data_IF_880197103188
#
_entry.id   IF_880197103188
#
_cell.length_a   1.000
_cell.length_b   1.000
_cell.length_c   1.000
_cell.angle_alpha   90.00
_cell.angle_beta   90.00
_cell.angle_gamma   90.00
#
_symmetry.space_group_name_H-M   'P 1'
#
loop_
_entity.id
_entity.type
_entity.pdbx_description
1 polymer ?
#
# COMPACT_ATOMS: atom_id res chain seq x y z
N UNK A 1 -12.42 32.01 11.42
CA UNK A 1 -10.55 31.71 12.53
C UNK A 1 -9.91 30.54 11.19
N UNK A 2 -8.65 31.03 10.72
CA UNK A 2 -8.07 29.89 9.89
C UNK A 2 -7.14 29.23 11.16
N UNK A 3 -7.39 28.38 11.08
CA UNK A 3 -6.61 26.74 12.08
C UNK A 3 -5.55 26.96 10.78
N UNK A 4 -3.88 26.96 11.94
CA UNK A 4 -3.04 26.98 10.85
C UNK A 4 -2.39 25.44 11.00
N UNK A 5 -1.86 24.66 9.68
CA UNK A 5 -1.55 23.52 9.51
C UNK A 5 -1.07 22.73 11.19
N UNK A 6 0.15 23.11 12.29
CA UNK A 6 0.22 23.13 12.99
C UNK A 6 -0.56 22.85 14.42
N UNK A 7 -1.49 24.08 14.27
CA UNK A 7 -2.50 23.73 15.30
C UNK A 7 -3.51 22.95 15.03
N UNK A 8 -3.77 22.54 13.69
CA UNK A 8 -4.74 21.02 12.92
C UNK A 8 -4.53 19.81 13.35
N UNK A 9 -3.05 19.54 13.59
CA UNK A 9 -2.51 18.40 14.02
C UNK A 9 -2.14 18.03 15.33
N UNK A 10 -2.06 19.23 16.10
CA UNK A 10 -2.02 19.51 17.46
C UNK A 10 -3.85 18.66 17.91
N UNK A 11 -4.72 19.50 17.32
CA UNK A 11 -6.03 18.96 17.43
C UNK A 11 -6.66 17.62 17.01
N UNK A 12 -6.31 17.24 16.16
CA UNK A 12 -6.12 15.75 16.09
C UNK A 12 -5.63 14.55 16.82
N UNK A 13 -4.37 14.77 17.14
CA UNK A 13 -3.66 14.15 18.14
C UNK A 13 -4.50 13.99 19.63
N UNK A 14 -5.58 14.87 19.89
CA UNK A 14 -6.47 15.20 20.78
C UNK A 14 -7.51 14.39 21.19
N UNK A 15 -8.01 14.82 19.56
CA UNK A 15 -9.31 13.90 19.05
C UNK A 15 -8.73 12.17 18.89
N UNK A 16 -8.42 12.09 18.44
CA UNK A 16 -7.36 10.17 18.52
C UNK A 16 -7.14 9.72 19.61
N UNK A 17 -6.52 10.70 20.93
CA UNK A 17 -6.34 10.43 21.93
C UNK A 17 -8.01 9.83 23.12
N UNK A 18 -9.32 10.42 22.61
CA UNK A 18 -10.36 9.55 22.86
C UNK A 18 -11.22 8.57 22.39
N UNK A 19 -10.42 8.32 21.04
CA UNK A 19 -10.58 7.17 20.65
C UNK A 19 -10.18 5.60 20.93
N UNK A 20 -9.08 5.84 21.76
CA UNK A 20 -7.91 4.89 22.27
C UNK A 20 -8.39 3.69 23.66
N UNK A 21 -9.95 4.33 23.96
CA UNK A 21 -9.92 3.70 25.24
C UNK A 21 -10.35 2.45 24.90
N UNK A 22 -9.52 1.17 24.77
CA UNK A 22 -9.78 0.13 24.83
C UNK A 22 -8.62 -1.24 24.48
N UNK A 23 -7.51 -1.04 24.23
CA UNK A 23 -6.44 -1.80 24.20
C UNK A 23 -5.26 -1.87 24.99
N UNK A 24 -4.95 -2.31 25.72
CA UNK A 24 -3.98 -2.39 26.21
C UNK A 24 -2.94 -3.17 25.66
N UNK A 25 -1.39 -2.52 25.32
CA UNK A 25 -1.04 -2.69 24.72
C UNK A 25 0.20 -3.99 25.16
N UNK A 26 -0.03 -4.77 25.28
CA UNK A 26 1.22 -5.48 26.12
C UNK A 26 2.11 -5.87 25.03
N UNK A 27 3.47 -5.30 25.69
CA UNK A 27 4.60 -5.49 24.89
C UNK A 27 5.16 -7.04 24.58
N UNK A 28 5.14 -7.00 23.37
CA UNK A 28 6.04 -8.33 23.03
C UNK A 28 7.21 -8.13 21.98
N UNK A 29 7.77 -9.05 22.11
CA UNK A 29 9.13 -9.06 20.78
C UNK A 29 8.55 -9.56 19.40
N UNK A 30 8.88 -8.41 18.71
CA UNK A 30 8.72 -9.37 17.28
C UNK A 30 7.79 -9.88 16.68
N UNK A 31 6.54 -8.65 16.66
CA UNK A 31 5.33 -9.57 15.84
C UNK A 31 5.17 -9.32 14.48
N UNK A 32 5.16 -10.21 13.62
CA UNK A 32 5.28 -10.43 12.33
C UNK A 32 4.17 -9.17 11.74
N UNK A 33 3.20 -8.71 12.42
CA UNK A 33 2.09 -7.60 11.38
C UNK A 33 2.83 -6.76 11.89
N UNK A 34 2.54 -5.12 11.53
CA UNK A 34 2.15 -4.19 11.27
C UNK A 34 2.76 -3.14 12.44
N UNK A 35 4.23 -2.75 12.77
CA UNK A 35 5.05 -2.50 11.84
C UNK A 35 6.26 -3.70 11.77
N UNK A 36 6.09 -4.62 12.06
CA UNK A 36 6.78 -5.69 11.33
C UNK A 36 8.30 -5.83 12.89
N UNK A 37 8.86 -6.95 11.92
CA UNK A 37 9.91 -7.47 12.68
C UNK A 37 11.49 -6.59 12.43
N UNK A 38 11.46 -4.89 11.40
CA UNK A 38 12.08 -4.27 11.42
C UNK A 38 11.46 -2.97 11.28
N UNK A 39 11.45 -2.45 12.65
CA UNK A 39 10.70 -1.01 12.37
C UNK A 39 11.70 0.17 11.73
N UNK A 40 11.25 0.75 10.86
CA UNK A 40 12.08 1.85 10.22
C UNK A 40 13.17 1.46 9.47
N UNK A 41 13.43 -0.38 9.17
CA UNK A 41 13.83 0.03 8.00
C UNK A 41 13.21 -0.19 6.51
N UNK A 42 14.04 0.53 5.41
CA UNK A 42 13.70 0.38 4.34
C UNK A 42 14.87 0.32 3.43
N UNK A 43 15.05 -0.86 2.66
CA UNK A 43 16.19 -1.47 1.88
C UNK A 43 15.84 -1.03 0.12
N UNK A 44 16.32 -0.26 -0.41
CA UNK A 44 16.03 0.21 -1.43
C UNK A 44 16.77 -0.19 -2.41
N UNK A 45 16.89 -1.25 -4.20
CA UNK A 45 17.89 -2.14 -4.62
C UNK A 45 17.47 -1.52 -6.08
N UNK A 46 18.43 -0.50 -6.95
CA UNK A 46 18.25 -0.01 -7.99
C UNK A 46 19.59 -1.31 -9.09
N UNK A 47 18.88 -1.33 -10.05
CA UNK A 47 19.32 -1.74 -10.90
C UNK A 47 18.82 -1.50 -12.44
N UNK A 48 19.79 -1.01 -13.51
CA UNK A 48 19.40 0.14 -14.48
C UNK A 48 18.61 -0.89 -15.33
N UNK A 49 19.05 -2.16 -15.50
CA UNK A 49 18.52 -3.78 -16.61
C UNK A 49 17.60 -3.84 -16.39
N UNK A 50 16.76 -3.23 -15.13
CA UNK A 50 15.39 -3.81 -14.60
C UNK A 50 14.48 -3.49 -15.33
N UNK A 51 14.23 -2.63 -16.30
CA UNK A 51 12.85 -1.99 -17.30
C UNK A 51 14.10 -1.83 -18.59
N UNK A 52 14.03 -2.42 -19.64
CA UNK A 52 14.88 -1.51 -20.90
C UNK A 52 14.28 -2.39 -22.17
N UNK A 53 14.12 -1.31 -23.21
CA UNK A 53 13.25 -1.35 -24.69
C UNK A 53 11.67 -1.61 -23.75
N UNK A 54 11.04 -1.19 -22.99
CA UNK A 54 10.00 -0.60 -22.67
C UNK A 54 9.42 -1.91 -22.18
N UNK A 55 10.03 -2.85 -21.77
CA UNK A 55 9.93 -4.33 -21.16
C UNK A 55 10.40 -4.19 -19.41
N UNK A 56 10.09 -5.53 -19.02
CA UNK A 56 10.51 -5.25 -17.68
C UNK A 56 11.35 -6.83 -18.07
N UNK A 57 12.75 -6.69 -17.30
CA UNK A 57 13.34 -7.90 -17.30
C UNK A 57 13.57 -8.98 -16.01
N UNK A 58 13.71 -9.95 -16.20
CA UNK A 58 13.25 -10.77 -15.04
C UNK A 58 14.72 -11.10 -14.55
N UNK A 59 16.17 -11.06 -15.45
CA UNK A 59 16.84 -11.64 -14.71
C UNK A 59 17.65 -10.52 -13.35
N UNK A 60 17.63 -9.43 -13.98
CA UNK A 60 17.37 -8.21 -13.51
C UNK A 60 16.90 -7.90 -11.68
N UNK A 61 15.70 -7.94 -12.46
CA UNK A 61 14.04 -8.06 -11.50
C UNK A 61 14.50 -8.72 -10.23
N UNK A 62 15.03 -10.61 -10.64
CA UNK A 62 15.01 -11.34 -9.44
C UNK A 62 16.15 -11.30 -8.63
N UNK A 63 17.37 -10.27 -9.29
CA UNK A 63 18.64 -10.18 -8.66
C UNK A 63 18.15 -8.88 -7.27
N UNK A 64 17.54 -8.33 -7.83
CA UNK A 64 16.78 -7.23 -7.24
C UNK A 64 16.37 -7.94 -5.81
N UNK A 65 15.46 -8.78 -6.25
CA UNK A 65 14.28 -9.04 -4.87
C UNK A 65 15.37 -9.91 -4.18
N UNK A 66 15.94 -10.68 -4.76
CA UNK A 66 16.94 -11.68 -3.84
C UNK A 66 17.94 -10.56 -2.81
N UNK A 67 18.38 -9.73 -3.54
CA UNK A 67 19.00 -8.63 -2.63
C UNK A 67 17.88 -8.30 -1.78
N UNK A 68 17.51 -7.88 -1.85
CA UNK A 68 16.51 -6.87 -1.23
C UNK A 68 15.93 -7.35 0.34
N UNK A 69 15.34 -8.94 -0.08
CA UNK A 69 14.92 -9.16 0.88
C UNK A 69 16.16 -10.02 2.28
N UNK A 70 17.21 -9.98 1.55
CA UNK A 70 18.13 -10.32 2.13
C UNK A 70 19.10 -9.51 3.37
N UNK A 71 19.13 -8.24 2.29
CA UNK A 71 19.37 -6.88 3.09
C UNK A 71 18.51 -6.54 4.31
N UNK A 72 17.11 -6.52 3.95
CA UNK A 72 15.67 -6.14 4.69
C UNK A 72 15.86 -7.19 6.39
N UNK A 73 16.36 -8.49 6.02
CA UNK A 73 16.54 -9.33 7.32
C UNK A 73 17.69 -9.51 7.67
N UNK A 74 18.99 -9.21 7.18
CA UNK A 74 20.23 -9.70 7.41
C UNK A 74 20.62 -11.03 7.64
N UNK A 75 19.56 -11.86 7.01
CA UNK A 75 19.70 -13.31 6.75
C UNK A 75 20.88 -13.81 5.68
N UNK A 76 21.42 -15.05 5.95
CA UNK A 76 22.45 -15.53 5.24
C UNK A 76 22.27 -15.71 3.49
N UNK A 77 21.00 -16.30 3.43
CA UNK A 77 20.42 -16.27 1.92
C UNK A 77 18.80 -16.08 1.61
N UNK A 78 18.80 -15.66 0.90
CA UNK A 78 17.21 -16.05 0.36
C UNK A 78 16.12 -16.74 0.59
N UNK A 79 16.77 -18.00 0.95
CA UNK A 79 15.66 -19.33 1.29
C UNK A 79 15.47 -18.92 3.41
N UNK A 80 16.73 -18.75 3.81
CA UNK A 80 16.27 -18.20 5.55
C UNK A 80 15.49 -16.32 5.16
N UNK A 81 15.94 -15.80 4.46
CA UNK A 81 15.11 -14.29 5.23
C UNK A 81 13.47 -14.49 4.14
N UNK A 82 13.22 -15.79 3.88
CA UNK A 82 12.01 -15.90 3.26
C UNK A 82 11.45 -16.86 4.68
N UNK A 83 11.73 -17.22 4.91
CA UNK A 83 11.72 -18.37 6.25
C UNK A 83 11.38 -17.70 7.75
N UNK A 84 12.08 -16.02 7.60
CA UNK A 84 11.50 -15.60 8.82
C UNK A 84 10.05 -15.01 8.82
N UNK A 85 9.64 -15.21 7.53
CA UNK A 85 8.15 -14.57 7.41
C UNK A 85 7.09 -15.87 7.17
N UNK A 86 7.40 -16.68 6.47
CA UNK A 86 6.75 -17.53 6.12
C UNK A 86 6.94 -18.87 6.09
N UNK A 87 6.19 -20.28 6.28
CA UNK A 87 6.91 -21.19 6.34
C UNK A 87 5.11 -21.95 6.25
N UNK A 88 5.20 -23.72 5.78
CA UNK A 88 4.34 -24.91 5.30
C UNK A 88 3.30 -24.55 6.39
N UNK A 89 2.24 -24.68 5.71
CA UNK A 89 1.20 -24.37 6.13
C UNK A 89 0.21 -22.91 6.15
N UNK A 90 1.04 -22.28 6.13
CA UNK A 90 0.58 -20.60 5.84
C UNK A 90 -0.02 -20.50 4.48
N UNK A 91 -0.93 -19.95 4.31
CA UNK A 91 -1.89 -19.51 3.30
C UNK A 91 -2.31 -17.82 2.98
N UNK A 92 -1.07 -17.62 2.04
CA UNK A 92 -0.50 -16.07 1.97
C UNK A 92 -1.47 -15.70 1.02
N UNK A 93 -1.85 -14.42 1.38
CA UNK A 93 -2.63 -13.33 0.31
C UNK A 93 -1.41 -12.66 -0.29
N UNK A 94 -0.98 -11.96 -1.31
CA UNK A 94 -0.60 -10.77 -2.64
C UNK A 94 -2.15 -10.01 -2.72
N UNK A 95 -1.67 -8.72 -1.99
CA UNK A 95 -2.09 -7.45 -2.42
C UNK A 95 -1.58 -6.76 -3.42
N UNK A 96 -1.78 -7.14 -4.82
CA UNK A 96 -1.44 -6.49 -6.07
C UNK A 96 -1.96 -5.11 -6.42
N UNK A 97 -1.68 -4.22 -7.32
CA UNK A 97 -2.29 -2.99 -7.44
C UNK A 97 -2.57 -3.08 -9.03
N UNK A 98 -4.03 -3.09 -9.28
CA UNK A 98 -4.08 -2.83 -11.13
C UNK A 98 -4.55 -1.50 -11.41
N UNK A 99 -4.33 -0.29 -11.07
CA UNK A 99 -4.85 0.81 -10.81
C UNK A 99 -3.81 1.09 -11.27
N UNK A 100 -4.04 2.16 -12.74
CA UNK A 100 -3.21 2.81 -13.91
C UNK A 100 -2.57 1.76 -14.86
N UNK A 101 -3.63 0.74 -15.10
CA UNK A 101 -3.07 -0.28 -16.26
C UNK A 101 -3.63 0.68 -17.53
N UNK A 102 -2.54 0.27 -18.51
CA UNK A 102 -1.51 -0.38 -18.49
C UNK A 102 0.13 -0.51 -17.85
N UNK A 103 0.05 0.60 -17.52
CA UNK A 103 1.70 1.06 -17.17
C UNK A 103 1.93 0.58 -15.59
N UNK A 104 1.17 1.49 -14.85
CA UNK A 104 1.82 1.61 -13.44
C UNK A 104 1.12 0.81 -12.64
N UNK A 105 1.19 -0.26 -12.79
CA UNK A 105 1.09 -1.57 -11.97
C UNK A 105 1.75 -2.63 -11.39
N UNK A 106 1.29 -3.30 -10.58
CA UNK A 106 2.43 -4.25 -10.04
C UNK A 106 2.60 -5.11 -10.90
N UNK A 107 3.91 -5.10 -11.04
CA UNK A 107 4.61 -5.85 -12.26
C UNK A 107 4.32 -7.16 -11.88
N UNK A 108 4.66 -8.38 -13.27
CA UNK A 108 4.14 -9.71 -13.12
C UNK A 108 5.53 -10.48 -13.09
N UNK A 109 6.84 -9.74 -13.33
CA UNK A 109 8.01 -10.52 -12.51
C UNK A 109 8.38 -10.42 -11.17
N UNK A 110 8.37 -9.04 -10.93
CA UNK A 110 8.07 -8.91 -9.12
C UNK A 110 7.06 -9.82 -8.23
N UNK A 111 5.92 -10.36 -8.91
CA UNK A 111 4.97 -11.04 -8.05
C UNK A 111 5.57 -12.59 -8.33
N UNK A 112 5.98 -12.66 -9.75
CA UNK A 112 6.17 -14.00 -9.85
C UNK A 112 7.75 -14.70 -8.84
N UNK A 113 8.58 -13.83 -8.59
CA UNK A 113 9.77 -13.76 -7.37
C UNK A 113 9.12 -13.79 -6.17
N UNK A 114 8.28 -12.95 -5.64
CA UNK A 114 7.32 -13.33 -4.62
C UNK A 114 6.66 -14.28 -4.26
N UNK A 115 6.32 -15.39 -5.01
CA UNK A 115 5.80 -16.80 -5.20
C UNK A 115 6.87 -17.39 -5.25
N UNK A 116 7.63 -17.33 -6.06
CA UNK A 116 9.19 -18.42 -6.07
C UNK A 116 9.77 -18.23 -4.55
N UNK A 117 9.76 -17.03 -3.93
CA UNK A 117 10.18 -17.21 -2.17
C UNK A 117 9.62 -17.72 -1.59
N UNK A 118 8.28 -17.49 -1.79
CA UNK A 118 6.96 -18.50 -0.78
C UNK A 118 7.35 -19.76 -1.06
N UNK A 119 7.75 -20.59 -1.94
CA UNK A 119 7.73 -22.05 -2.61
C UNK A 119 8.91 -22.03 -1.77
N UNK A 120 10.06 -21.38 -1.54
CA UNK A 120 11.23 -21.86 -1.46
C UNK A 120 10.86 -21.54 0.27
N UNK A 121 9.87 -20.92 1.05
CA UNK A 121 9.65 -21.33 2.44
C UNK A 121 8.75 -22.31 2.92
N UNK A 122 8.39 -22.97 2.03
CA UNK A 122 7.59 -24.12 1.73
C UNK A 122 5.71 -23.54 1.57
N UNK A 123 5.77 -22.69 1.42
CA UNK A 123 4.40 -22.26 0.98
C UNK A 123 4.13 -22.62 -0.33
N UNK A 124 3.18 -23.79 -0.16
CA UNK A 124 2.75 -24.02 -1.91
C UNK A 124 2.04 -23.34 -3.01
N UNK A 125 1.96 -23.29 -4.14
CA UNK A 125 1.05 -22.62 -4.93
C UNK A 125 -0.40 -22.77 -4.52
N UNK A 126 -0.92 -23.70 -4.30
CA UNK A 126 -2.33 -23.80 -4.21
C UNK A 126 -2.79 -22.97 -2.64
N UNK A 127 -1.60 -22.92 -1.81
CA UNK A 127 -2.11 -21.85 -1.13
C UNK A 127 -1.44 -20.58 -0.34
N UNK A 128 -1.27 -20.04 -2.09
CA UNK A 128 -1.08 -18.67 -2.43
C UNK A 128 -2.25 -18.05 -3.10
N UNK A 129 -2.37 -16.74 -2.86
CA UNK A 129 -3.84 -16.10 -3.44
C UNK A 129 -3.19 -14.62 -3.87
N UNK A 130 -3.67 -14.60 -5.30
CA UNK A 130 -3.23 -13.41 -5.22
C UNK A 130 -4.35 -12.92 -5.64
N UNK A 131 -4.48 -11.18 -5.01
CA UNK A 131 -6.18 -10.60 -4.68
C UNK A 131 -5.85 -8.90 -5.30
N UNK A 132 -6.99 -8.55 -6.24
CA UNK A 132 -7.23 -7.24 -6.05
C UNK A 132 -8.97 -7.08 -5.04
N UNK A 133 -9.50 -5.77 -4.98
CA UNK A 133 -10.53 -5.20 -4.47
C UNK A 133 -11.65 -5.60 -5.65
N UNK A 134 -10.74 -5.49 -6.97
CA UNK A 134 -11.92 -4.74 -8.28
C UNK A 134 -12.10 -6.70 -9.35
N UNK A 135 -12.55 -7.48 -9.34
CA UNK A 135 -12.28 -8.57 -10.42
C UNK A 135 -11.83 -7.75 -11.86
N UNK A 136 -12.72 -7.14 -12.20
CA UNK A 136 -13.14 -6.36 -13.65
C UNK A 136 -11.70 -5.76 -13.77
N UNK A 137 -11.27 -5.04 -12.59
CA UNK A 137 -9.49 -4.45 -12.66
C UNK A 137 -8.81 -5.48 -12.52
N UNK A 138 -8.45 -6.27 -11.92
CA UNK A 138 -7.63 -7.56 -11.80
C UNK A 138 -7.28 -8.59 -12.77
N UNK A 139 -8.53 -8.43 -13.76
CA UNK A 139 -8.36 -9.25 -15.22
C UNK A 139 -8.38 -8.43 -16.03
N UNK A 140 -8.59 -7.15 -16.38
CA UNK A 140 -8.46 -6.73 -17.59
C UNK A 140 -6.53 -5.67 -17.17
N UNK A 141 -5.57 -5.65 -16.25
CA UNK A 141 -4.36 -5.88 -15.75
C UNK A 141 -3.83 -6.87 -16.49
N UNK A 142 -4.40 -8.11 -16.48
CA UNK A 142 -3.71 -9.25 -17.26
C UNK A 142 -3.58 -10.51 -15.65
N UNK A 143 -3.22 -9.60 -14.46
CA UNK A 143 -2.90 -10.73 -13.24
C UNK A 143 -3.10 -12.21 -13.59
N UNK A 144 -4.18 -12.51 -14.00
CA UNK A 144 -4.68 -13.89 -14.24
C UNK A 144 -3.44 -15.06 -15.35
N UNK A 145 -3.15 -14.03 -15.87
CA UNK A 145 -2.38 -14.26 -17.26
C UNK A 145 -0.56 -14.68 -16.43
N UNK A 146 -0.53 -13.77 -15.44
CA UNK A 146 0.83 -14.53 -14.96
C UNK A 146 1.36 -15.35 -13.69
N UNK A 147 0.31 -15.71 -13.42
CA UNK A 147 0.28 -16.71 -12.13
C UNK A 147 0.74 -18.21 -12.35
N UNK A 148 1.49 -18.95 -11.87
CA UNK A 148 1.74 -19.95 -11.87
C UNK A 148 0.57 -21.06 -11.62
N UNK A 149 0.37 -22.13 -12.20
CA UNK A 149 -0.09 -23.23 -11.83
C UNK A 149 -0.55 -23.38 -10.35
N UNK A 150 -1.70 -23.59 -9.93
CA UNK A 150 -2.06 -23.72 -8.65
C UNK A 150 -1.94 -22.53 -7.89
N UNK A 151 -1.69 -21.49 -8.09
CA UNK A 151 -1.44 -20.05 -7.45
C UNK A 151 -3.32 -19.68 -7.84
N UNK A 152 -4.04 -19.11 -6.57
CA UNK A 152 -5.37 -18.80 -6.82
C UNK A 152 -4.99 -17.34 -6.96
N UNK A 153 -6.57 -16.86 -7.75
CA UNK A 153 -6.98 -15.37 -7.53
C UNK A 153 -8.05 -15.07 -6.73
N UNK A 154 -8.35 -14.08 -6.28
CA UNK A 154 -9.17 -13.32 -5.42
C UNK A 154 -9.88 -12.21 -5.32
N UNK A 155 -10.83 -11.68 -5.10
CA UNK A 155 -11.30 -10.59 -5.29
C UNK A 155 -12.62 -10.25 -3.89
N UNK A 156 -12.98 -8.61 -3.59
CA UNK A 156 -14.12 -8.79 -3.06
C UNK A 156 -15.64 -8.77 -3.98
N UNK A 157 -15.79 -7.89 -4.94
CA UNK A 157 -16.56 -7.35 -5.65
C UNK A 157 -16.54 -7.64 -7.23
N UNK A 158 -17.39 -7.57 -7.70
CA UNK A 158 -17.38 -8.11 -9.64
C UNK A 158 -16.42 -6.28 -10.36
N UNK A 159 -17.38 -5.19 -9.75
CA UNK A 159 -16.57 -4.37 -10.55
C UNK A 159 -16.74 -2.95 -9.65
N UNK A 160 -16.48 -1.52 -9.75
CA UNK A 160 -16.25 -0.46 -9.47
C UNK A 160 -17.96 0.07 -9.35
N UNK A 161 -17.99 0.11 -8.17
CA UNK A 161 -19.52 1.24 -7.93
C UNK A 161 -19.36 2.37 -7.11
N UNK A 162 -19.59 3.71 -7.25
CA UNK A 162 -19.55 5.08 -6.50
C UNK A 162 -20.10 5.01 -5.28
N UNK A 163 -21.21 4.06 -4.70
CA UNK A 163 -21.44 3.65 -4.09
C UNK A 163 -21.19 3.31 -2.79
N UNK A 164 -20.22 2.07 -3.39
CA UNK A 164 -19.49 0.99 -2.45
C UNK A 164 -20.20 0.15 -0.94
N UNK A 165 -21.47 0.50 -0.87
CA UNK A 165 -21.74 0.23 0.52
C UNK A 165 -22.57 -1.91 0.25
N UNK A 166 -22.55 -2.34 -0.96
CA UNK A 166 -22.52 -3.65 -0.87
C UNK A 166 -21.38 -4.24 -0.09
N UNK A 167 -22.56 -5.84 0.53
CA UNK A 167 -21.50 -6.55 1.33
C UNK A 167 -20.82 -7.74 0.66
N UNK A 168 -21.77 -7.94 -0.20
CA UNK A 168 -21.08 -9.09 -1.01
C UNK A 168 -19.47 -8.65 -0.92
N UNK A 169 -18.60 -10.24 -0.43
CA UNK A 169 -16.84 -10.28 -0.24
C UNK A 169 -16.52 -9.77 0.84
N UNK A 170 -17.32 -8.71 1.91
CA UNK A 170 -16.83 -8.29 3.01
C UNK A 170 -17.38 -9.20 4.00
N UNK A 171 -17.05 -8.81 5.10
CA UNK A 171 -17.07 -9.28 6.76
C UNK A 171 -17.82 -8.12 7.18
N UNK A 172 -18.83 -8.60 7.81
CA UNK A 172 -19.78 -7.63 8.63
C UNK A 172 -19.12 -7.10 10.07
N UNK A 173 -18.34 -8.14 10.65
CA UNK A 173 -17.79 -8.22 11.86
C UNK A 173 -16.47 -7.55 11.82
N UNK A 174 -15.57 -7.22 11.03
CA UNK A 174 -14.91 -6.40 10.83
C UNK A 174 -14.79 -5.11 9.92
N UNK A 175 -14.80 -4.17 10.59
CA UNK A 175 -14.74 -2.61 9.92
C UNK A 175 -14.09 -1.72 10.58
N UNK A 176 -13.69 -0.45 9.84
CA UNK A 176 -13.52 0.91 10.39
C UNK A 176 -15.11 1.56 10.73
N UNK A 177 -15.03 2.20 11.80
CA UNK A 177 -16.39 3.26 11.77
C UNK A 177 -15.38 4.47 11.93
N UNK A 178 -16.23 5.65 11.25
CA UNK A 178 -15.62 7.13 10.99
C UNK A 178 -17.34 8.13 10.68
N UNK A 179 -17.74 8.97 11.17
CA UNK A 179 -18.35 9.76 10.59
C UNK A 179 -17.85 10.73 10.00
N UNK A 180 -18.03 9.79 8.60
CA UNK A 180 -17.82 10.41 7.87
C UNK A 180 -18.47 9.72 6.52
N UNK A 181 -19.03 10.32 5.45
CA UNK A 181 -20.44 9.54 4.86
C UNK A 181 -20.48 10.58 3.16
N UNK A 182 -20.65 9.86 2.53
CA UNK A 182 -20.79 10.67 0.89
C UNK A 182 -22.14 12.17 1.11
N UNK A 183 -21.72 12.95 0.11
CA UNK A 183 -23.07 14.06 -0.06
C UNK A 183 -24.36 13.60 -0.06
N UNK A 184 -25.70 13.20 0.47
CA UNK A 184 -26.82 12.75 0.70
C UNK A 184 -27.05 11.72 0.95
N UNK A 185 -26.48 10.71 1.80
CA UNK A 185 -26.39 10.02 2.97
C UNK A 185 -26.98 10.75 4.58
N UNK A 186 -27.60 9.68 4.68
CA UNK A 186 -28.12 9.98 6.12
C UNK A 186 -26.66 9.59 7.16
N UNK A 187 -26.34 10.61 7.62
CA UNK A 187 -25.32 10.18 8.78
C UNK A 187 -25.16 9.68 9.86
N UNK A 188 -26.50 9.46 10.52
CA UNK A 188 -27.27 8.10 11.44
C UNK A 188 -27.31 6.78 10.77
N UNK A 189 -27.14 6.24 9.90
CA UNK A 189 -27.29 4.95 9.29
C UNK A 189 -25.84 4.70 9.55
N UNK A 190 -25.29 3.79 10.63
CA UNK A 190 -24.15 3.08 10.78
C UNK A 190 -23.28 1.95 9.48
N UNK A 191 -24.50 1.86 8.53
CA UNK A 191 -23.74 1.40 7.49
C UNK A 191 -23.21 2.11 6.07
N UNK A 192 -23.86 3.32 6.19
CA UNK A 192 -22.77 4.63 5.75
C UNK A 192 -21.58 4.85 6.19
N UNK A 193 -21.67 4.95 7.59
CA UNK A 193 -20.22 5.51 7.97
C UNK A 193 -19.26 4.20 8.54
N UNK A 194 -19.73 2.91 8.08
CA UNK A 194 -18.70 1.67 8.45
C UNK A 194 -18.18 1.36 6.74
N UNK A 195 -16.97 1.13 7.02
CA UNK A 195 -15.98 0.26 5.93
C UNK A 195 -15.63 -1.03 6.32
N UNK A 196 -16.48 -1.39 5.20
CA UNK A 196 -15.99 -3.21 5.94
C UNK A 196 -14.52 -4.43 5.20
N UNK A 197 -14.32 -4.80 6.03
CA UNK A 197 -12.67 -5.93 5.81
C UNK A 197 -13.53 -6.88 4.84
N UNK A 198 -12.82 -7.11 3.53
CA UNK A 198 -12.91 -7.97 2.40
C UNK A 198 -12.32 -9.48 3.39
N UNK A 199 -13.60 -10.63 2.79
CA UNK A 199 -13.37 -11.73 3.32
C UNK A 199 -12.22 -12.42 3.04
N UNK A 200 -11.41 -12.07 1.55
CA UNK A 200 -10.23 -12.66 1.58
C UNK A 200 -9.08 -12.66 2.50
N UNK A 201 -9.46 -11.29 3.60
CA UNK A 201 -8.32 -11.06 4.27
C UNK A 201 -8.56 -11.69 6.00
N UNK A 202 -9.93 -11.63 6.02
CA UNK A 202 -10.88 -12.16 7.08
C UNK A 202 -10.61 -13.39 7.33
N UNK A 203 -11.09 -14.41 6.14
CA UNK A 203 -11.09 -15.72 6.27
C UNK A 203 -10.63 -16.66 5.15
N UNK A 204 -9.62 -16.05 4.27
CA UNK A 204 -8.81 -16.88 3.53
C UNK A 204 -7.41 -16.97 3.31
N UNK A 205 -6.71 -15.94 4.28
CA UNK A 205 -5.74 -16.42 4.45
C UNK A 205 -5.12 -15.93 5.53
N UNK A 206 -3.99 -16.17 6.34
CA UNK A 206 -3.59 -15.92 7.65
C UNK A 206 -2.36 -14.64 7.29
N UNK A 207 -1.72 -14.25 6.48
CA UNK A 207 -0.55 -13.74 6.16
C UNK A 207 -0.65 -12.82 4.93
N UNK A 208 -0.07 -11.36 4.98
CA UNK A 208 -0.53 -11.01 3.38
C UNK A 208 0.62 -9.95 3.51
N UNK A 209 1.18 -10.48 1.98
CA UNK A 209 2.53 -9.52 1.50
C UNK A 209 1.59 -8.47 0.67
N UNK A 210 2.23 -6.79 0.91
CA UNK A 210 1.22 -5.83 0.31
C UNK A 210 2.46 -5.86 -1.03
N UNK A 211 2.29 -5.49 -2.31
CA UNK A 211 2.70 -5.25 -3.81
C UNK A 211 2.09 -3.49 -4.21
N UNK A 212 2.44 -2.70 -3.27
CA UNK A 212 2.26 -1.45 -4.40
C UNK A 212 2.89 -0.79 -4.93
N UNK A 213 2.77 0.03 -5.44
CA UNK A 213 3.37 0.84 -6.65
C UNK A 213 3.80 2.06 -6.38
N UNK A 214 4.89 2.46 -6.85
CA UNK A 214 5.28 4.09 -6.72
C UNK A 214 4.97 4.59 -7.52
N UNK A 215 3.60 5.85 -7.10
CA UNK A 215 2.80 6.68 -7.93
C UNK A 215 2.81 7.67 -6.74
N UNK A 216 2.24 8.78 -7.79
CA UNK A 216 1.58 9.91 -6.98
C UNK A 216 0.11 9.75 -7.27
N UNK A 217 -1.39 10.18 -6.07
CA UNK A 217 -2.20 9.91 -6.23
C UNK A 217 -2.80 11.21 -5.26
N UNK A 218 -3.98 11.85 -6.98
CA UNK A 218 -4.28 13.41 -6.57
C UNK A 218 -5.06 13.47 -5.29
N UNK A 219 -5.27 12.81 -4.41
CA UNK A 219 -6.38 13.07 -3.48
C UNK A 219 -5.60 12.67 -1.77
N UNK A 220 -5.03 11.64 -2.12
CA UNK A 220 -4.06 11.15 -1.12
C UNK A 220 -2.27 12.28 -1.32
N UNK A 221 -2.15 12.18 -2.18
CA UNK A 221 -0.88 12.66 -2.60
C UNK A 221 0.18 11.68 -3.02
N UNK A 222 0.00 10.36 -1.97
CA UNK A 222 0.72 9.34 -2.96
C UNK A 222 0.19 7.74 -2.68
N UNK A 223 -0.15 6.97 -3.69
CA UNK A 223 -0.70 5.84 -3.48
C UNK A 223 0.10 4.72 -2.13
N UNK A 224 0.94 4.54 -2.53
CA UNK A 224 2.50 3.32 -1.75
C UNK A 224 1.30 2.40 -0.81
N UNK A 225 2.55 2.03 -0.05
CA UNK A 225 1.98 0.84 0.84
C UNK A 225 0.51 1.08 1.30
N UNK A 226 0.57 2.11 2.24
CA UNK A 226 -0.94 2.24 3.17
C UNK A 226 -1.96 2.85 2.45
N UNK A 227 -2.18 3.03 1.74
CA UNK A 227 -3.33 3.51 0.43
C UNK A 227 -3.99 2.09 -0.60
N UNK A 228 -2.60 1.22 -0.76
CA UNK A 228 -2.59 0.26 -1.06
C UNK A 228 -3.54 -1.05 -0.36
N UNK A 229 -3.13 -0.91 1.18
CA UNK A 229 -3.78 -1.64 1.69
C UNK A 229 -5.51 -0.75 2.01
N UNK A 230 -5.37 0.43 2.86
CA UNK A 230 -7.07 1.02 2.94
C UNK A 230 -8.03 0.81 1.92
N UNK A 231 -7.62 1.20 1.16
CA UNK A 231 -8.47 1.25 -0.43
C UNK A 231 -8.38 -0.15 -1.19
N UNK A 232 -7.96 -0.73 -1.20
CA UNK A 232 -7.65 -2.13 -1.86
C UNK A 232 -8.32 -3.19 -0.35
N UNK A 233 -8.54 -3.57 0.78
CA UNK A 233 -9.09 -4.60 1.77
C UNK A 233 -10.34 -4.18 2.51
N UNK A 234 -10.84 -2.70 2.21
CA UNK A 234 -12.46 -2.76 2.29
C UNK A 234 -13.25 -1.58 1.69
N UNK A 235 -14.48 -1.99 1.74
CA UNK A 235 -15.37 -0.99 0.41
C UNK A 235 -15.69 0.15 1.12
N UNK A 236 -16.82 1.00 0.48
CA UNK A 236 -17.75 2.19 0.93
C UNK A 236 -15.92 3.18 1.10
N UNK A 237 -15.35 3.34 0.60
CA UNK A 237 -13.92 4.24 0.41
C UNK A 237 -14.13 5.57 -0.37
N UNK A 238 -15.41 5.76 -1.06
CA UNK A 238 -15.28 6.55 -1.88
C UNK A 238 -15.51 7.97 -0.95
N UNK A 239 -15.91 8.03 0.22
CA UNK A 239 -16.42 8.72 1.24
C UNK A 239 -15.16 9.76 1.92
N UNK A 240 -14.21 8.50 1.10
CA UNK A 240 -12.93 9.44 1.88
C UNK A 240 -12.60 10.28 0.67
N UNK A 241 -12.68 10.85 -0.49
CA UNK A 241 -12.54 11.80 -1.44
C UNK A 241 -13.75 11.77 -2.73
N UNK A 242 -14.77 12.02 -2.31
CA UNK A 242 -16.20 11.86 -2.67
C UNK A 242 -15.99 13.31 -3.95
N UNK A 243 -15.43 14.09 -3.43
CA UNK A 243 -14.70 15.39 -4.42
C UNK A 243 -13.97 16.38 -4.24
N UNK A 244 -13.22 17.10 -5.32
CA UNK A 244 -12.24 17.49 -5.31
C UNK A 244 -11.84 18.58 -4.39
N UNK A 245 -13.22 18.57 -3.27
CA UNK A 245 -13.23 19.47 -2.26
C UNK A 245 -13.45 18.53 -1.02
N UNK A 246 -14.06 17.66 -0.76
CA UNK A 246 -14.32 16.91 0.56
C UNK A 246 -13.07 15.68 -0.14
N UNK A 247 -12.09 15.85 0.92
CA UNK A 247 -11.31 15.05 0.72
C UNK A 247 -10.40 14.90 2.26
N UNK A 248 -10.48 13.63 3.12
CA UNK A 248 -10.04 12.88 4.38
C UNK A 248 -9.55 11.83 4.05
N UNK A 249 -8.66 11.40 2.93
CA UNK A 249 -7.49 10.40 2.74
C UNK A 249 -6.70 10.35 4.31
N UNK A 250 -6.11 11.66 4.15
CA UNK A 250 -5.28 12.07 5.09
C UNK A 250 -5.64 11.37 6.93
N UNK A 251 -7.12 10.96 6.99
CA UNK A 251 -7.32 10.53 8.43
C UNK A 251 -8.04 8.70 7.95
N UNK A 252 -8.54 8.44 6.83
CA UNK A 252 -9.13 7.82 6.53
C UNK A 252 -7.92 6.37 6.20
N UNK A 253 -7.23 6.43 5.65
CA UNK A 253 -6.21 5.81 5.41
C UNK A 253 -5.29 5.07 6.53
N UNK A 254 -4.68 5.86 7.06
CA UNK A 254 -4.66 5.60 8.70
C UNK A 254 -5.61 4.82 9.28
N UNK A 255 -6.69 5.25 9.46
CA UNK A 255 -7.80 4.88 10.09
C UNK A 255 -8.20 2.73 10.15
N UNK A 256 -7.95 2.95 8.57
CA UNK A 256 -8.35 1.74 7.76
C UNK A 256 -7.34 0.66 8.42
N UNK A 257 -6.14 0.94 7.81
CA UNK A 257 -4.51 0.08 8.56
C UNK A 257 -4.63 -0.21 9.64
N UNK A 258 -4.77 0.86 10.83
CA UNK A 258 -4.89 0.39 11.95
C UNK A 258 -6.16 -0.49 12.71
N UNK A 259 -7.03 -1.40 11.61
CA UNK A 259 -7.85 -2.34 11.98
C UNK A 259 -7.00 -3.46 12.81
N UNK A 260 -6.70 -4.04 13.51
CA UNK A 260 -5.97 -5.51 13.98
C UNK A 260 -5.99 -6.21 12.95
N UNK A 261 -6.72 -6.68 12.63
CA UNK A 261 -6.77 -7.56 11.42
C UNK A 261 -5.96 -7.46 10.38
N UNK A 262 -5.73 -6.02 9.49
CA UNK A 262 -4.80 -5.55 9.09
C UNK A 262 -3.16 -5.46 9.44
N UNK A 263 -3.28 -5.11 10.33
CA UNK A 263 -2.44 -5.34 10.64
C UNK A 263 -1.25 -6.49 11.48
N UNK A 264 -2.30 -7.11 11.54
CA UNK A 264 -1.89 -8.65 12.64
C UNK A 264 -1.48 -9.37 11.31
N UNK A 265 -2.22 -9.50 10.11
CA UNK A 265 -2.01 -10.55 8.65
C UNK A 265 -0.92 -9.71 8.10
N UNK A 266 -0.51 -8.25 8.04
CA UNK A 266 0.43 -7.74 6.53
C UNK A 266 1.88 -7.83 7.38
N UNK A 267 2.54 -8.45 6.82
CA UNK A 267 3.80 -9.05 7.35
C UNK A 267 5.17 -8.52 6.70
N UNK A 268 4.58 -7.73 5.35
CA UNK A 268 6.02 -7.70 4.13
C UNK A 268 5.11 -6.93 2.72
N UNK A 269 5.81 -5.44 2.68
CA UNK A 269 5.68 -4.45 1.89
C UNK A 269 6.92 -4.68 0.53
N UNK A 270 6.55 -4.81 -0.55
CA UNK A 270 7.56 -4.91 -1.72
C UNK A 270 7.04 -4.08 -2.83
N UNK A 271 7.62 -2.30 -2.50
CA UNK A 271 7.15 -1.35 -3.48
C UNK A 271 7.55 -1.47 -4.88
N UNK A 272 7.02 -1.41 -5.49
CA UNK A 272 7.55 -1.47 -7.01
C UNK A 272 7.53 -0.21 -7.81
N UNK A 273 8.74 0.16 -7.69
CA UNK A 273 8.84 1.28 -8.48
C UNK A 273 10.19 1.13 -9.22
N UNK A 274 10.27 0.31 -10.34
CA UNK A 274 10.86 -0.43 -11.58
C UNK A 274 10.38 1.04 -12.50
N UNK A 275 8.53 1.01 -12.60
CA UNK A 275 8.30 2.54 -13.09
C UNK A 275 7.27 3.46 -12.43
N UNK A 276 7.80 4.15 -12.27
CA UNK A 276 7.10 5.10 -11.13
C UNK A 276 6.27 6.39 -11.99
N UNK A 277 5.45 6.74 -11.36
CA UNK A 277 4.39 8.19 -11.67
C UNK A 277 4.71 9.13 -10.80
N UNK A 278 4.96 10.48 -11.39
CA UNK A 278 5.50 10.94 -10.53
C UNK A 278 4.12 12.64 -10.32
N UNK A 279 3.05 12.37 -11.05
CA UNK A 279 1.82 13.19 -11.20
C UNK A 279 0.83 12.48 -11.61
N UNK A 280 -0.68 13.38 -12.00
CA UNK A 280 -1.65 12.74 -12.32
C UNK A 280 -2.45 11.52 -11.99
N UNK A 281 -1.88 11.30 -10.91
CA UNK A 281 -2.03 9.44 -10.86
C UNK A 281 -3.58 9.48 -9.61
N UNK A 282 -4.40 8.40 -9.39
CA UNK A 282 -3.51 6.96 -9.76
C UNK A 282 -3.50 6.60 -11.25
N UNK A 283 -4.22 6.87 -11.99
CA UNK A 283 -5.12 6.37 -13.17
C UNK A 283 -4.25 6.04 -14.41
N UNK A 284 -2.81 6.15 -14.53
CA UNK A 284 -2.17 6.17 -15.43
C UNK A 284 -2.04 6.34 -16.41
N UNK A 285 -3.60 7.46 -16.81
CA UNK A 285 -3.87 7.89 -18.40
C UNK A 285 -2.66 8.99 -19.47
N UNK A 286 -1.92 8.91 -18.57
CA UNK A 286 -1.13 10.22 -19.24
C UNK A 286 0.39 9.57 -19.28
N UNK A 287 1.03 8.88 -19.94
CA UNK A 287 2.08 8.60 -20.55
C UNK A 287 3.26 9.45 -19.92
N UNK A 288 3.48 11.28 -20.30
CA UNK A 288 4.15 11.75 -19.60
C UNK A 288 4.45 11.88 -18.33
N UNK A 289 3.76 11.51 -17.43
CA UNK A 289 4.05 11.85 -15.99
C UNK A 289 5.07 10.35 -15.43
N UNK A 290 5.20 8.72 -16.25
CA UNK A 290 5.75 7.86 -16.03
C UNK A 290 7.20 8.46 -16.26
N UNK A 291 8.08 7.43 -15.55
CA UNK A 291 9.58 7.24 -15.11
C UNK A 291 9.72 6.22 -15.09
N UNK A 292 11.19 5.63 -15.63
CA UNK A 292 11.93 4.51 -15.49
C UNK A 292 12.94 4.48 -13.96
N UNK A 293 12.02 4.16 -12.84
CA UNK A 293 13.01 4.56 -11.76
C UNK A 293 14.21 3.63 -11.35
N UNK A 294 13.70 1.92 -12.02
CA UNK A 294 14.56 1.00 -11.63
C UNK A 294 14.75 0.75 -10.17
N UNK A 295 14.04 1.15 -9.58
CA UNK A 295 14.05 0.59 -8.36
C UNK A 295 13.36 -0.03 -7.14
N UNK A 296 13.08 -1.38 -6.54
CA UNK A 296 12.27 -2.11 -5.76
C UNK A 296 12.60 -1.85 -4.32
N UNK A 297 11.71 -1.36 -3.51
CA UNK A 297 11.97 -1.16 -2.12
C UNK A 297 11.21 -2.21 -0.77
N UNK A 298 11.93 -2.96 -0.17
CA UNK A 298 11.31 -3.65 0.71
C UNK A 298 11.48 -3.03 2.45
N UNK A 299 10.26 -3.25 2.67
CA UNK A 299 9.97 -3.13 4.07
C UNK A 299 9.06 -4.12 5.11
N UNK A 300 9.29 -3.93 6.31
CA UNK A 300 7.99 -4.59 7.56
C UNK A 300 6.93 -3.74 7.88
N UNK A 301 7.51 -2.03 7.65
CA UNK A 301 7.46 -0.63 8.07
C UNK A 301 6.43 -0.11 7.21
N UNK A 302 4.89 -0.38 6.92
CA UNK A 302 4.64 0.99 5.66
C UNK A 302 4.81 2.61 5.90
N UNK A 303 4.67 2.71 7.02
CA UNK A 303 4.98 4.36 7.09
C UNK A 303 5.78 4.59 6.57
N UNK A 304 7.57 3.58 7.28
CA UNK A 304 9.04 4.47 6.76
C UNK A 304 8.93 4.12 5.39
N UNK A 305 8.44 3.40 4.63
CA UNK A 305 8.27 2.79 3.27
C UNK A 305 7.46 4.14 2.49
N UNK A 306 6.30 4.26 3.12
CA UNK A 306 5.72 5.39 2.37
C UNK A 306 6.60 7.09 2.44
N UNK A 307 7.30 7.15 3.54
CA UNK A 307 7.75 8.70 3.50
C UNK A 307 9.41 8.19 2.89
N UNK A 308 9.47 7.10 2.37
CA UNK A 308 10.79 7.28 1.80
C UNK A 308 9.86 7.06 0.26
N UNK A 309 9.31 6.77 -0.01
CA UNK A 309 8.40 6.48 -1.59
C UNK A 309 7.61 8.27 -1.79
N UNK A 310 7.15 8.62 -1.25
CA UNK A 310 7.24 10.14 -0.96
C UNK A 310 8.04 11.30 -1.06
N UNK A 311 9.23 10.93 -0.53
CA UNK A 311 10.93 11.93 -1.31
C UNK A 311 11.27 11.69 -2.39
N UNK A 312 10.96 10.43 -2.57
CA UNK A 312 11.45 10.09 -4.13
C UNK A 312 10.17 10.57 -5.02
N UNK A 313 9.45 10.59 -4.90
CA UNK A 313 8.59 11.30 -5.94
C UNK A 313 8.27 12.66 -5.80
N UNK A 314 8.71 13.62 -4.90
CA UNK A 314 9.09 15.08 -4.55
C UNK A 314 10.57 15.04 -5.34
N UNK A 315 11.62 14.30 -4.28
CA UNK A 315 12.88 14.70 -5.89
C UNK A 315 12.63 14.72 -7.19
N UNK A 316 11.45 13.65 -7.96
CA UNK A 316 11.09 13.33 -8.87
C UNK A 316 10.72 14.63 -9.55
N UNK A 317 9.62 15.24 -9.03
CA UNK A 317 8.60 16.61 -9.32
C UNK A 317 9.81 17.74 -9.28
N UNK A 318 10.86 17.84 -8.21
CA UNK A 318 12.01 19.08 -8.45
C UNK A 318 12.55 19.19 -9.52
N UNK A 319 12.44 17.75 -9.86
CA UNK A 319 13.39 17.67 -11.55
C UNK A 319 12.84 18.15 -12.53
N UNK A 320 11.64 18.01 -11.93
CA UNK A 320 10.70 18.33 -13.47
C UNK A 320 10.00 19.69 -13.30
N UNK A 321 10.70 20.64 -11.87
CA UNK A 321 10.26 22.17 -11.70
C UNK A 321 8.89 21.92 -10.86
N UNK A 322 8.44 21.34 -10.81
CA UNK A 322 6.73 20.63 -10.20
C UNK A 322 7.21 21.01 -8.53
N UNK A 323 6.25 21.72 -7.95
CA UNK A 323 6.28 21.70 -6.62
C UNK A 323 6.02 20.23 -5.67
N UNK A 324 6.38 20.05 -4.36
CA UNK A 324 5.99 19.13 -3.58
C UNK A 324 4.70 18.38 -3.64
N UNK A 325 4.55 17.44 -3.58
CA UNK A 325 3.06 16.40 -3.66
C UNK A 325 2.25 17.27 -2.37
N UNK A 326 3.03 17.25 -1.26
CA UNK A 326 2.11 18.33 0.10
C UNK A 326 1.08 20.08 -0.61
N UNK A 327 2.46 20.49 -1.09
CA UNK A 327 2.03 22.24 -2.09
C UNK A 327 1.36 21.86 -3.31
N UNK A 328 1.09 20.65 -3.99
CA UNK A 328 0.12 20.72 -4.89
C UNK A 328 -1.20 21.27 -5.59
N UNK A 329 -1.23 22.13 -5.95
CA UNK A 329 -2.52 22.67 -6.63
C UNK A 329 -3.05 22.15 -7.38
N UNK A 330 -4.66 22.30 -7.88
CA UNK A 330 -5.00 21.98 -8.97
C UNK A 330 -4.56 22.39 -10.11
N UNK A 331 -4.78 21.06 -11.35
CA UNK A 331 -4.11 21.37 -12.95
C UNK A 331 -5.01 20.64 -13.66
N UNK A 332 -4.73 20.61 -14.93
CA UNK A 332 -5.55 19.70 -15.95
C UNK A 332 -5.58 18.27 -15.59
N UNK A 333 -4.63 17.48 -14.69
CA UNK A 333 -4.54 16.21 -14.74
C UNK A 333 -4.76 16.03 -13.05
N UNK A 334 -4.18 16.97 -12.31
CA UNK A 334 -4.78 16.29 -10.63
C UNK A 334 -6.16 17.88 -10.11
N UNK A 335 -7.12 16.99 -10.02
CA UNK A 335 -8.41 18.20 -10.00
C UNK A 335 -8.66 18.36 -8.19
N UNK A 336 -8.00 18.03 -7.24
CA UNK A 336 -8.24 17.62 -5.57
C UNK A 336 -7.33 19.15 -5.50
N UNK A 337 -8.05 19.87 -4.44
CA UNK A 337 -7.59 20.98 -4.11
C UNK A 337 -6.84 21.12 -3.11
N UNK A 338 -6.45 19.81 -2.53
CA UNK A 338 -5.62 19.48 -1.69
C UNK A 338 -5.39 17.76 -1.55
N UNK A 339 -3.69 17.56 -1.79
CA UNK A 339 -3.54 16.37 -1.56
C UNK A 339 -3.20 16.34 -0.35
N UNK A 340 -3.52 14.69 0.41
CA UNK A 340 -3.35 14.73 1.87
C UNK A 340 -2.15 13.54 2.22
N UNK A 341 -0.55 13.56 1.71
CA UNK A 341 -0.01 12.51 1.94
C UNK A 341 0.45 12.59 3.66
N UNK A 342 -0.09 13.65 4.34
CA UNK A 342 0.37 13.59 6.06
C UNK A 342 -0.82 12.34 6.54
N UNK A 343 -1.27 11.30 5.47
CA UNK A 343 -1.29 10.25 6.21
C UNK A 343 -0.36 9.39 6.55
N UNK A 344 0.46 9.30 6.02
CA UNK A 344 1.83 8.73 6.79
C UNK A 344 2.59 9.04 7.92
N UNK A 345 2.32 10.64 7.94
CA UNK A 345 2.51 11.05 9.10
C UNK A 345 1.81 10.71 10.35
N UNK A 346 -0.03 10.85 9.77
CA UNK A 346 -0.59 10.38 10.57
C UNK A 346 -0.77 8.53 11.17
N UNK A 347 -0.59 7.60 10.37
CA UNK A 347 -0.31 6.63 10.47
C UNK A 347 1.16 6.13 11.20
N UNK A 348 2.22 7.18 11.75
CA UNK A 348 3.39 7.51 12.37
C UNK A 348 2.68 7.52 13.58
N UNK A 349 1.87 8.34 13.99
CA UNK A 349 1.12 8.98 14.91
C UNK A 349 0.07 8.16 15.35
N UNK A 350 -0.23 6.99 15.38
CA UNK A 350 -1.10 5.73 15.82
C UNK A 350 0.07 5.03 15.65
N UNK A 351 1.14 4.56 15.74
CA UNK A 351 2.20 3.48 15.79
C UNK A 351 2.11 2.16 14.79
N UNK A 352 1.66 2.72 13.63
CA UNK A 352 1.77 2.22 12.62
C UNK A 352 3.34 1.72 11.73
N UNK A 353 3.83 2.75 12.02
CA UNK A 353 5.56 2.54 11.75
C UNK A 353 6.39 4.01 12.07
N UNK A 354 7.67 4.16 12.12
CA UNK A 354 8.60 5.20 12.11
C UNK A 354 8.10 5.92 10.90
N UNK A 355 7.88 7.24 11.12
CA UNK A 355 7.54 8.74 10.30
C UNK A 355 8.73 9.71 10.35
N UNK A 356 9.48 9.14 11.61
CA UNK A 356 10.69 10.49 11.83
C UNK A 356 11.74 10.48 11.18
N UNK A 357 12.04 10.59 9.75
CA UNK A 357 12.78 10.88 8.95
C UNK A 357 14.37 10.83 9.44
N UNK A 358 14.78 10.92 10.64
CA UNK A 358 16.03 10.18 11.76
C UNK A 358 16.30 9.27 12.09
N UNK A 359 14.83 8.62 12.26
CA UNK A 359 15.14 7.20 12.91
C UNK A 359 14.28 6.44 11.85
N UNK A 360 14.29 6.44 10.33
CA UNK A 360 14.47 5.79 9.06
C UNK A 360 15.89 5.24 9.05
N UNK A 361 16.19 3.31 8.68
CA UNK A 361 17.47 3.08 8.44
C UNK A 361 17.35 2.90 6.81
N UNK A 362 17.35 3.64 6.35
CA UNK A 362 17.21 3.87 4.44
C UNK A 362 18.98 3.32 4.38
N UNK A 363 18.83 1.84 3.62
CA UNK A 363 19.86 1.30 2.76
C UNK A 363 19.89 1.25 1.27
N UNK A 364 20.88 1.62 0.56
CA UNK A 364 20.59 1.71 -0.65
C UNK A 364 21.79 1.06 -1.65
N UNK A 365 21.27 -0.07 -1.98
CA UNK A 365 22.15 -0.68 -2.81
C UNK A 365 22.01 -0.93 -4.87
N UNK A 366 22.99 -0.61 -5.50
CA UNK A 366 23.09 -0.35 -6.38
C UNK A 366 23.64 -1.67 -7.20
N UNK A 367 22.84 -2.25 -8.09
CA UNK A 367 23.45 -3.74 -8.70
C UNK A 367 23.85 -3.55 -10.42
N UNK A 368 23.45 -2.00 -10.88
CA UNK A 368 24.04 -1.75 -11.80
C UNK A 368 23.21 -0.94 -13.10
#
# INVERSE_FOLDING_TARGET
MIVDRRSFVTLLTAAASSLLYGCKSSGAAGKLGIPGLFPGRVVSVHHSGSHTGGEFQLEPIRSMMRRGIVDLTGAPDWIAAWRLFFERGDVVGIKVNPVGSPDVISCAEVLREIIAGLNEAGVTNKDVVVYDRYRRQFLRAGFQNWLPDGVRQDWAVEDYDGIQLGMEGYDPEHYMEMALTQPGQDAHDPHVRRSYVAQFLTRRVNKLINLPVLKHHQSAGVTLALKNLSHGLVNNVCRSHSSSTLNACGIFIPAVVNLPVIREKTVLHVLDGILGMYHGGPGGRNGKYLWAHHTLYFATDPVALDKTGWQVLDAKRAEKGMTPVALSRPDEDSHFLNCQPEHVEIAGALGLGVWDDKKIDRRILDLG
#
